data_IF_036334662195
#
_entry.id   IF_036334662195
#
_cell.length_a   1.000
_cell.length_b   1.000
_cell.length_c   1.000
_cell.angle_alpha   90.00
_cell.angle_beta   90.00
_cell.angle_gamma   90.00
#
_symmetry.space_group_name_H-M   'P 1'
#
loop_
_entity.id
_entity.type
_entity.pdbx_description
1 polymer ?
#
# COMPACT_ATOMS: atom_id res chain seq x y z
N UNK A 1 12.95 10.44 -14.71
CA UNK A 1 13.77 10.79 -13.36
C UNK A 1 13.42 9.78 -12.11
N UNK A 2 14.08 9.80 -10.78
CA UNK A 2 13.73 8.27 -10.05
C UNK A 2 12.87 9.09 -9.54
N UNK A 3 11.61 7.71 -9.35
CA UNK A 3 10.64 8.07 -8.61
C UNK A 3 10.51 7.70 -6.75
N UNK A 4 9.95 8.47 -6.41
CA UNK A 4 9.57 7.55 -5.14
C UNK A 4 8.57 6.67 -4.28
N UNK A 5 8.51 6.14 -4.53
CA UNK A 5 8.14 4.55 -4.05
C UNK A 5 7.35 4.47 -2.59
N UNK A 6 6.47 4.66 -2.32
CA UNK A 6 5.85 3.67 -0.81
C UNK A 6 5.44 2.58 -1.02
N UNK A 7 5.72 1.32 -0.13
CA UNK A 7 4.71 0.00 0.20
C UNK A 7 4.35 0.10 1.43
N UNK A 8 3.14 0.23 1.91
CA UNK A 8 2.04 -0.11 2.86
C UNK A 8 1.91 -1.39 2.66
N UNK A 9 2.86 -2.17 3.78
CA UNK A 9 2.61 -3.62 4.02
C UNK A 9 2.25 -3.64 5.06
N UNK A 10 0.86 -4.55 4.85
CA UNK A 10 -0.53 -4.63 5.94
C UNK A 10 -0.47 -6.56 6.88
N UNK A 11 1.07 -6.93 5.97
CA UNK A 11 1.25 -8.45 5.85
C UNK A 11 1.40 -8.74 7.44
N UNK A 12 0.74 -9.64 8.57
CA UNK A 12 0.85 -9.60 10.05
C UNK A 12 2.86 -10.59 10.10
N UNK A 13 2.91 -11.19 8.30
CA UNK A 13 4.32 -12.32 9.15
C UNK A 13 5.06 -11.51 7.87
N UNK A 14 6.41 -11.07 8.67
CA UNK A 14 7.79 -10.35 7.77
C UNK A 14 8.23 -11.37 7.02
N UNK A 15 8.42 -12.35 6.96
CA UNK A 15 8.87 -13.53 5.47
C UNK A 15 7.44 -14.09 5.24
N UNK A 16 6.06 -13.80 5.22
CA UNK A 16 5.35 -14.08 4.95
C UNK A 16 5.16 -13.77 2.85
N UNK A 17 4.09 -14.33 2.36
CA UNK A 17 4.08 -14.72 0.73
C UNK A 17 3.72 -13.58 -0.08
N UNK A 18 2.86 -12.57 0.83
CA UNK A 18 2.88 -11.31 0.88
C UNK A 18 4.33 -10.03 0.46
N UNK A 19 4.87 -10.52 2.24
CA UNK A 19 6.72 -9.77 2.34
C UNK A 19 7.13 -9.88 1.21
N UNK A 20 7.18 -11.39 0.48
CA UNK A 20 7.84 -11.90 -0.66
C UNK A 20 8.15 -11.16 -1.96
N UNK A 21 6.28 -11.20 -2.39
CA UNK A 21 5.99 -10.14 -3.58
C UNK A 21 6.40 -9.29 -3.26
N UNK A 22 6.49 -7.85 -1.99
CA UNK A 22 6.68 -6.58 -2.16
C UNK A 22 8.19 -6.56 -2.23
N UNK A 23 9.11 -7.76 -1.40
CA UNK A 23 10.59 -7.23 -1.50
C UNK A 23 10.93 -7.76 -3.38
N UNK A 24 10.18 -8.37 -4.11
CA UNK A 24 10.66 -8.90 -5.26
C UNK A 24 10.07 -7.38 -6.14
N UNK A 25 9.03 -7.00 -5.58
CA UNK A 25 8.68 -5.41 -7.09
C UNK A 25 9.89 -4.45 -6.44
N UNK A 26 10.00 -4.26 -4.83
CA UNK A 26 11.19 -3.10 -4.27
C UNK A 26 12.47 -3.76 -4.84
N UNK A 27 12.93 -4.80 -5.37
CA UNK A 27 14.03 -5.17 -5.92
C UNK A 27 13.84 -4.67 -7.05
N UNK A 28 13.05 -4.98 -7.94
CA UNK A 28 12.28 -4.55 -9.55
C UNK A 28 12.74 -2.93 -10.01
N UNK A 29 12.21 -2.19 -8.80
CA UNK A 29 11.78 -0.49 -8.81
C UNK A 29 12.83 0.02 -8.73
N UNK A 30 13.48 -0.49 -7.75
CA UNK A 30 15.50 -0.02 -6.95
C UNK A 30 16.43 -0.33 -8.20
N UNK A 31 16.25 -1.49 -9.31
CA UNK A 31 17.19 -1.55 -10.26
C UNK A 31 16.79 -0.55 -11.15
N UNK A 32 15.45 -0.32 -11.34
CA UNK A 32 15.20 0.60 -12.03
C UNK A 32 15.65 2.41 -12.00
N UNK A 33 16.44 2.51 -10.58
CA UNK A 33 16.85 3.44 -10.10
C UNK A 33 15.80 4.52 -9.25
N UNK A 34 14.62 3.60 -8.87
CA UNK A 34 13.46 4.52 -8.33
C UNK A 34 14.38 4.28 -6.44
N UNK A 35 13.56 5.21 -5.52
CA UNK A 35 13.77 5.27 -4.19
C UNK A 35 12.55 4.34 -3.63
N UNK A 36 13.05 3.50 -2.75
CA UNK A 36 11.65 2.33 -2.31
C UNK A 36 11.64 2.25 -0.82
N UNK A 37 10.35 2.77 -0.14
CA UNK A 37 10.66 3.07 1.33
C UNK A 37 9.49 2.10 1.59
N UNK A 38 9.77 1.19 2.72
CA UNK A 38 8.43 -0.29 2.86
C UNK A 38 8.17 -0.10 4.71
N UNK A 39 7.06 0.57 4.88
CA UNK A 39 6.17 0.59 5.96
C UNK A 39 5.71 -0.79 6.15
N UNK A 40 6.34 -1.30 7.00
CA UNK A 40 5.38 -3.10 7.72
C UNK A 40 4.71 -2.53 9.00
N UNK A 41 3.29 -2.53 8.22
CA UNK A 41 2.14 -1.66 9.24
C UNK A 41 1.97 -2.48 10.65
N UNK A 42 1.91 -3.75 10.78
CA UNK A 42 1.62 -4.54 11.63
C UNK A 42 2.24 -4.49 13.01
N UNK A 43 4.19 -4.03 12.64
CA UNK A 43 4.81 -3.89 13.45
C UNK A 43 4.93 -2.40 13.62
N UNK A 44 4.23 -1.20 13.56
CA UNK A 44 4.03 0.17 13.51
C UNK A 44 2.53 0.11 14.55
N UNK A 45 2.83 0.99 15.54
CA UNK A 45 1.53 1.38 16.59
C UNK A 45 0.71 2.00 15.71
N UNK A 46 -0.26 1.67 15.16
CA UNK A 46 -1.23 2.25 14.21
C UNK A 46 -2.52 2.23 14.60
N UNK A 47 -3.52 3.12 15.04
CA UNK A 47 -5.08 2.89 15.57
C UNK A 47 -5.74 3.34 14.30
N UNK A 48 -6.98 2.74 14.25
CA UNK A 48 -7.93 2.90 13.99
C UNK A 48 -8.29 4.52 13.40
N UNK A 49 -8.91 4.94 12.31
CA UNK A 49 -9.98 6.32 12.28
C UNK A 49 -10.60 6.42 13.31
N UNK A 50 -10.90 7.13 13.82
CA UNK A 50 -11.94 7.75 14.50
C UNK A 50 -12.90 8.59 14.29
N UNK A 51 -12.87 8.63 13.24
CA UNK A 51 -13.79 9.99 12.01
C UNK A 51 -14.10 11.12 12.39
N UNK A 52 -12.93 11.74 13.34
CA UNK A 52 -13.56 13.28 14.12
C UNK A 52 -13.23 14.54 13.78
N UNK A 53 -12.80 14.01 12.08
CA UNK A 53 -13.07 15.77 11.27
C UNK A 53 -12.40 16.69 11.72
N UNK A 54 -11.20 16.58 12.29
CA UNK A 54 -10.19 17.49 13.20
C UNK A 54 -8.86 16.83 12.14
N UNK A 55 -8.44 16.73 11.37
CA UNK A 55 -6.81 16.85 10.67
C UNK A 55 -6.86 17.85 9.84
N UNK A 56 -6.16 18.12 9.31
CA UNK A 56 -5.58 18.98 8.56
C UNK A 56 -5.34 20.33 8.75
N UNK A 57 -5.61 20.32 10.04
CA UNK A 57 -5.19 22.10 10.70
C UNK A 57 -3.99 22.48 10.82
N UNK A 58 -2.75 21.39 11.42
CA UNK A 58 -1.53 21.12 11.20
C UNK A 58 -0.93 20.51 10.07
N UNK A 59 -0.08 21.05 9.26
CA UNK A 59 -0.04 19.86 7.90
C UNK A 59 1.52 19.41 8.26
N UNK A 60 2.41 19.34 9.40
CA UNK A 60 3.53 18.66 9.49
C UNK A 60 2.62 17.58 10.19
N UNK A 61 1.57 17.54 11.33
CA UNK A 61 0.68 16.59 12.02
C UNK A 61 -0.73 16.67 11.66
N UNK A 62 -1.18 15.60 10.53
CA UNK A 62 -2.42 16.17 9.62
C UNK A 62 -2.97 15.52 10.40
N UNK A 63 -2.72 14.30 11.30
CA UNK A 63 -4.08 13.85 11.85
C UNK A 63 -4.26 13.93 13.17
N UNK A 64 -5.57 14.11 14.26
CA UNK A 64 -5.64 14.12 15.47
C UNK A 64 -4.71 13.26 16.41
N UNK A 65 -4.48 12.23 15.59
CA UNK A 65 -4.18 11.18 16.90
C UNK A 65 -2.99 10.91 16.59
N UNK A 66 -2.09 10.54 17.66
CA UNK A 66 -0.51 10.76 17.56
C UNK A 66 0.14 9.16 18.03
N UNK A 67 0.53 8.89 16.45
CA UNK A 67 0.79 7.55 16.66
C UNK A 67 1.99 7.26 15.48
N UNK A 68 2.71 5.80 15.03
CA UNK A 68 3.76 6.01 14.04
C UNK A 68 2.80 6.24 12.78
N UNK A 69 1.71 6.51 12.55
CA UNK A 69 1.04 7.13 11.12
C UNK A 69 2.23 9.27 10.78
N UNK A 70 2.74 9.41 12.15
CA UNK A 70 3.70 10.38 11.90
C UNK A 70 4.96 10.35 10.92
N UNK A 71 5.46 8.79 10.92
CA UNK A 71 6.09 8.14 9.79
C UNK A 71 5.97 8.11 8.80
N UNK A 72 4.46 7.75 8.51
CA UNK A 72 4.17 7.70 7.14
C UNK A 72 3.58 9.17 6.25
N UNK A 73 2.85 10.21 6.85
CA UNK A 73 2.14 11.33 6.27
C UNK A 73 3.54 11.39 5.39
N UNK A 74 4.88 11.88 6.19
CA UNK A 74 5.70 12.43 4.90
C UNK A 74 6.15 12.02 3.46
N UNK A 75 6.25 10.96 4.09
CA UNK A 75 6.64 9.63 2.71
C UNK A 75 5.83 9.87 2.00
N UNK A 76 4.53 9.70 2.72
CA UNK A 76 2.85 9.38 1.48
C UNK A 76 3.16 10.68 0.57
N UNK A 77 3.37 11.99 1.34
CA UNK A 77 3.42 13.21 0.13
C UNK A 77 4.30 13.22 -0.84
N UNK A 78 5.58 12.65 -0.43
CA UNK A 78 6.55 12.89 -1.22
C UNK A 78 6.29 11.33 -2.20
N UNK A 79 5.92 10.96 -1.91
CA UNK A 79 5.49 9.72 -3.02
C UNK A 79 5.19 10.12 -4.14
N UNK A 80 5.79 9.44 -5.35
CA UNK A 80 4.91 9.58 -6.60
C UNK A 80 3.90 8.65 -7.03
N UNK A 81 4.20 7.25 -6.10
CA UNK A 81 3.70 5.69 -5.94
C UNK A 81 3.55 5.19 -4.99
N UNK A 82 2.31 4.67 -4.55
CA UNK A 82 1.96 4.13 -3.48
C UNK A 82 1.37 2.51 -3.86
N UNK A 83 2.14 1.42 -2.70
CA UNK A 83 1.72 0.31 -3.24
C UNK A 83 1.25 -0.08 -2.01
N UNK A 84 -0.28 -1.08 -2.22
CA UNK A 84 -1.61 -1.19 -1.39
C UNK A 84 -0.66 -3.11 -1.25
N UNK A 85 -0.12 -3.46 -0.31
CA UNK A 85 0.02 -4.91 0.01
C UNK A 85 -0.46 -5.33 1.06
N UNK A 86 -1.43 -6.45 0.68
CA UNK A 86 -2.12 -7.34 2.09
C UNK A 86 -2.34 -8.56 1.18
N UNK A 87 -2.05 -9.23 2.33
CA UNK A 87 -2.82 -10.47 2.86
C UNK A 87 -3.99 -10.33 2.26
N UNK A 88 -5.25 -11.59 1.69
CA UNK A 88 -6.66 -11.25 1.67
C UNK A 88 -7.25 -12.06 2.91
N UNK A 89 -8.14 -11.28 3.32
CA UNK A 89 -8.84 -11.68 4.54
C UNK A 89 -10.21 -11.70 4.50
N UNK A 90 -11.37 -12.47 4.42
CA UNK A 90 -12.24 -12.08 4.28
C UNK A 90 -13.07 -11.33 2.89
N UNK A 91 -12.03 -12.27 1.77
CA UNK A 91 -12.22 -10.84 0.29
C UNK A 91 -12.00 -9.41 0.84
N UNK A 92 -11.20 -8.49 1.72
CA UNK A 92 -10.67 -7.72 2.22
C UNK A 92 -8.88 -7.62 2.10
N UNK A 93 -9.00 -6.16 2.31
CA UNK A 93 -7.50 -6.32 2.77
C UNK A 93 -7.27 -6.19 4.01
N UNK A 94 -6.18 -6.68 4.69
CA UNK A 94 -5.86 -6.52 6.57
C UNK A 94 -6.36 -5.35 6.98
N UNK A 95 -6.84 -5.46 8.33
CA UNK A 95 -6.93 -4.36 9.39
C UNK A 95 -5.58 -3.36 9.76
N UNK A 96 -4.71 -3.74 9.47
CA UNK A 96 -3.23 -3.14 9.37
C UNK A 96 -3.09 -2.32 8.24
N UNK A 97 -3.46 -2.68 7.11
CA UNK A 97 -3.38 -1.55 6.27
C UNK A 97 -4.78 -0.43 5.86
N UNK A 98 -6.00 -1.48 6.69
CA UNK A 98 -6.84 -0.40 6.21
C UNK A 98 -6.94 0.74 7.38
N UNK A 99 -6.40 -0.08 8.41
CA UNK A 99 -6.36 1.02 9.92
C UNK A 99 -4.93 2.62 9.11
N UNK A 100 -4.29 2.08 8.39
CA UNK A 100 -3.64 3.09 7.67
C UNK A 100 -3.98 3.95 6.65
N UNK A 101 -4.47 3.21 5.43
CA UNK A 101 -4.66 3.94 4.76
C UNK A 101 -6.07 4.77 5.21
N UNK A 102 -7.39 4.34 5.89
CA UNK A 102 -7.96 5.30 6.18
C UNK A 102 -7.76 7.05 6.85
N UNK A 103 -6.55 6.52 7.75
CA UNK A 103 -6.04 7.78 8.09
C UNK A 103 -5.12 8.38 7.22
N UNK A 104 -4.69 7.82 5.50
CA UNK A 104 -4.39 9.27 5.09
C UNK A 104 -4.96 10.54 4.33
N UNK A 105 -6.49 10.05 4.97
CA UNK A 105 -7.85 11.07 4.65
C UNK A 105 -6.96 12.38 5.05
N UNK A 106 -6.43 12.68 6.08
CA UNK A 106 -6.06 13.43 6.95
C UNK A 106 -4.83 15.01 6.05
N UNK A 107 -4.74 14.05 5.21
CA UNK A 107 -3.47 14.49 4.43
C UNK A 107 -4.73 15.88 3.10
N UNK A 108 -5.60 14.48 3.07
CA UNK A 108 -6.73 15.16 1.89
C UNK A 108 -7.39 17.03 2.56
N UNK A 109 -7.35 16.69 4.50
CA UNK A 109 -7.96 17.66 5.10
C UNK A 109 -7.33 18.65 5.12
N UNK A 110 -5.46 18.51 4.90
CA UNK A 110 -5.19 19.80 4.32
C UNK A 110 -5.50 20.62 2.97
N UNK A 111 -6.08 20.11 2.16
CA UNK A 111 -6.52 20.73 0.97
C UNK A 111 -7.49 21.08 1.02
N UNK A 112 -8.08 22.63 0.95
CA UNK A 112 -9.15 23.11 1.17
C UNK A 112 -10.47 22.94 0.78
N UNK A 113 -10.35 22.00 -0.20
CA UNK A 113 -11.41 21.32 -1.38
C UNK A 113 -11.54 20.01 -0.80
N UNK A 114 -10.30 19.56 -0.16
CA UNK A 114 -9.97 17.86 0.72
C UNK A 114 -9.96 16.95 -0.19
N UNK A 115 -8.73 17.60 -1.17
CA UNK A 115 -8.47 16.82 -2.91
C UNK A 115 -7.39 15.49 -2.02
N UNK A 116 -7.24 15.06 -2.75
CA UNK A 116 -6.26 13.58 -2.17
C UNK A 116 -5.20 14.23 -3.49
N UNK A 117 -3.98 13.63 -2.88
CA UNK A 117 -2.71 13.70 -3.70
C UNK A 117 -2.63 12.96 -4.52
N UNK A 118 -2.37 13.48 -5.85
CA UNK A 118 -2.25 12.87 -7.23
C UNK A 118 -1.23 11.42 -7.41
N UNK A 119 -1.57 10.19 -7.34
CA UNK A 119 -0.32 9.22 -7.18
C UNK A 119 -0.38 8.14 -8.38
N UNK A 120 0.57 7.43 -8.01
CA UNK A 120 0.52 6.10 -9.45
C UNK A 120 0.51 5.14 -8.21
N UNK A 121 -0.83 3.90 -8.15
CA UNK A 121 -0.66 3.01 -7.42
C UNK A 121 -0.42 1.34 -7.49
N UNK A 122 -0.16 0.58 -6.59
CA UNK A 122 -0.05 -1.04 -7.06
C UNK A 122 -0.81 -1.70 -6.38
N UNK A 123 -1.24 -2.63 -6.12
CA UNK A 123 -2.17 -4.07 -5.62
C UNK A 123 -1.21 -5.06 -5.59
N UNK A 124 -0.66 -5.24 -4.55
CA UNK A 124 -0.13 -6.48 -4.32
C UNK A 124 -1.09 -7.29 -3.20
N UNK A 125 -1.06 -8.96 -3.67
CA UNK A 125 -1.88 -9.36 -2.48
C UNK A 125 -1.21 -10.62 -2.89
N UNK A 126 -1.67 -11.50 -1.64
CA UNK A 126 -1.28 -12.85 -1.15
C UNK A 126 -2.20 -13.99 -0.84
N UNK A 127 -3.50 -15.16 -0.92
CA UNK A 127 -4.40 -15.29 -0.59
C UNK A 127 -4.06 -16.99 -0.25
N UNK A 128 -4.35 -17.80 0.28
CA UNK A 128 -4.94 -19.25 0.52
C UNK A 128 -5.76 -19.80 -0.99
N UNK A 129 -6.67 -18.79 -0.97
CA UNK A 129 -7.42 -19.12 -2.49
C UNK A 129 -7.45 -18.55 -3.44
N UNK A 130 -8.65 -18.20 -4.19
CA UNK A 130 -8.35 -17.12 -5.72
C UNK A 130 -9.24 -15.98 -5.91
N UNK A 131 -10.05 -15.90 -4.66
CA UNK A 131 -11.18 -15.10 -4.68
C UNK A 131 -10.68 -13.53 -4.68
N UNK A 132 -10.03 -13.37 -4.87
CA UNK A 132 -9.65 -11.40 -5.13
C UNK A 132 -10.46 -10.38 -5.51
N UNK A 133 -12.12 -10.70 -6.25
CA UNK A 133 -13.18 -9.98 -6.88
C UNK A 133 -13.23 -8.87 -6.62
N UNK A 134 -13.86 -8.95 -5.19
CA UNK A 134 -14.37 -7.91 -4.47
C UNK A 134 -12.96 -7.03 -3.64
N UNK A 135 -11.60 -7.55 -3.44
CA UNK A 135 -10.98 -6.55 -3.07
C UNK A 135 -10.24 -5.74 -4.70
N UNK A 136 -10.01 -6.32 -5.94
CA UNK A 136 -10.29 -5.96 -7.14
C UNK A 136 -11.18 -4.68 -7.46
N UNK A 137 -12.30 -5.01 -7.13
CA UNK A 137 -13.72 -4.41 -7.07
C UNK A 137 -13.01 -2.75 -6.13
N UNK A 138 -12.91 -3.00 -5.16
CA UNK A 138 -12.54 -2.04 -4.23
C UNK A 138 -11.69 -1.09 -4.36
N UNK A 139 -10.48 -1.95 -5.07
CA UNK A 139 -9.37 -1.08 -5.46
C UNK A 139 -9.65 -0.34 -6.27
N UNK A 140 -10.19 -0.88 -7.66
CA UNK A 140 -10.74 0.06 -8.87
C UNK A 140 -11.75 1.37 -8.63
N UNK A 141 -12.33 0.82 -7.79
CA UNK A 141 -13.58 1.92 -7.11
C UNK A 141 -12.79 3.19 -6.29
N UNK A 142 -11.78 2.59 -5.43
CA UNK A 142 -10.75 3.74 -4.61
C UNK A 142 -10.18 4.38 -5.69
N UNK A 143 -9.50 4.15 -6.82
CA UNK A 143 -8.66 4.68 -7.74
C UNK A 143 -9.25 5.55 -8.09
N UNK A 144 -10.36 5.09 -8.90
CA UNK A 144 -11.53 6.06 -9.61
C UNK A 144 -11.92 7.56 -8.61
N UNK A 145 -12.39 6.96 -7.37
CA UNK A 145 -12.80 8.13 -6.40
C UNK A 145 -11.56 9.60 -6.14
N UNK A 146 -10.30 8.31 -5.68
CA UNK A 146 -9.57 9.46 -5.54
C UNK A 146 -8.91 10.06 -6.28
N UNK A 147 -8.61 9.11 -7.62
CA UNK A 147 -8.12 10.56 -8.85
C UNK A 147 -6.60 9.69 -8.72
N UNK A 148 -6.56 8.25 -8.15
CA UNK A 148 -5.06 7.56 -8.70
C UNK A 148 -5.18 6.81 -9.81
N UNK A 149 -3.72 6.88 -10.41
CA UNK A 149 -4.10 5.73 -11.49
C UNK A 149 -3.34 4.50 -11.52
N UNK A 150 -4.02 3.61 -11.71
CA UNK A 150 -2.99 2.12 -11.47
C UNK A 150 -1.89 1.91 -12.22
N UNK A 151 -0.77 1.03 -11.61
CA UNK A 151 0.07 0.98 -12.74
C UNK A 151 0.18 -0.71 -12.74
N UNK A 152 -0.94 -1.13 -12.09
CA UNK A 152 -0.84 -2.67 -11.98
C UNK A 152 -1.47 -3.82 -10.74
N UNK A 153 -1.90 -4.84 -10.72
CA UNK A 153 -2.36 -5.28 -10.00
C UNK A 153 -1.26 -6.87 -10.13
N UNK A 154 -0.73 -7.53 -8.81
CA UNK A 154 -0.10 -8.78 -8.73
C UNK A 154 -1.14 -9.43 -7.76
N UNK A 155 -1.31 -10.57 -8.23
CA UNK A 155 -2.37 -11.13 -6.94
C UNK A 155 -2.03 -12.99 -7.17
N UNK A 156 -1.48 -13.40 -5.80
CA UNK A 156 -0.79 -14.71 -5.83
C UNK A 156 -1.72 -15.53 -4.96
N UNK A 157 -2.49 -16.22 -5.93
CA UNK A 157 -3.89 -17.19 -4.79
C UNK A 157 -2.34 -18.60 -4.45
N UNK A 158 -3.47 -19.21 -3.78
CA UNK A 158 -3.15 -20.83 -3.31
C UNK A 158 -1.94 -20.60 -2.55
N UNK A 159 -1.28 -19.99 -1.59
CA UNK A 159 0.00 -19.96 -0.84
C UNK A 159 -0.87 -19.35 0.77
N UNK A 160 -0.39 -20.52 1.11
CA UNK A 160 -0.69 -20.61 2.82
C UNK A 160 0.07 -20.58 3.62
N UNK A 161 1.43 -21.29 3.63
CA UNK A 161 3.37 -21.29 4.01
C UNK A 161 4.16 -20.36 3.21
N UNK A 162 4.69 -19.26 4.68
CA UNK A 162 5.59 -18.83 3.97
C UNK A 162 6.67 -19.67 2.97
N UNK A 163 6.85 -18.82 2.00
CA UNK A 163 7.63 -19.72 0.74
C UNK A 163 6.73 -20.52 -0.37
N UNK A 164 5.63 -20.30 0.03
CA UNK A 164 4.71 -20.57 -1.21
C UNK A 164 4.40 -19.99 -2.15
N UNK A 165 4.84 -18.87 -2.31
CA UNK A 165 4.94 -17.71 -3.48
C UNK A 165 6.35 -18.06 -4.05
N UNK A 166 7.60 -18.77 -3.57
CA UNK A 166 8.61 -19.19 -4.52
C UNK A 166 8.37 -20.00 -5.63
N UNK A 167 8.94 -19.60 -6.57
CA UNK A 167 8.60 -20.19 -7.66
C UNK A 167 7.44 -19.81 -8.78
N UNK A 168 6.61 -18.78 -8.02
CA UNK A 168 5.48 -18.97 -8.46
C UNK A 168 5.45 -17.65 -9.90
N UNK A 169 4.27 -17.45 -10.78
CA UNK A 169 4.65 -16.79 -12.18
C UNK A 169 4.80 -15.02 -11.23
N UNK A 170 3.72 -14.69 -10.28
CA UNK A 170 3.38 -13.77 -9.76
C UNK A 170 4.49 -13.25 -8.91
N UNK A 171 5.62 -13.80 -8.27
CA UNK A 171 6.66 -13.24 -7.62
C UNK A 171 7.92 -12.45 -9.11
N UNK A 172 7.68 -13.14 -10.52
CA UNK A 172 8.54 -12.59 -11.04
C UNK A 172 7.73 -11.43 -11.56
N UNK A 173 6.15 -11.59 -11.89
CA UNK A 173 5.29 -10.28 -12.54
C UNK A 173 5.61 -8.69 -11.21
N UNK A 174 5.61 -9.12 -9.91
CA UNK A 174 5.57 -8.13 -9.08
C UNK A 174 7.21 -7.48 -9.36
N UNK A 175 8.54 -8.46 -9.56
CA UNK A 175 9.73 -8.23 -10.18
C UNK A 175 9.44 -6.93 -11.36
N UNK A 176 8.52 -7.02 -12.41
CA UNK A 176 9.23 -6.75 -13.50
C UNK A 176 8.13 -5.75 -13.55
N UNK A 177 6.71 -5.15 -13.39
CA UNK A 177 6.37 -4.23 -12.54
C UNK A 177 7.26 -3.52 -11.56
N UNK A 178 7.69 -3.60 -11.04
CA UNK A 178 8.59 -2.81 -10.07
C UNK A 178 9.71 -1.98 -11.12
N UNK A 179 9.91 -2.86 -12.10
CA UNK A 179 10.94 -2.72 -13.39
C UNK A 179 10.84 -1.87 -13.99
N UNK A 180 8.92 -1.94 -14.34
CA UNK A 180 8.95 -0.74 -15.23
C UNK A 180 8.40 0.49 -14.63
N UNK A 181 8.69 0.78 -13.62
CA UNK A 181 8.61 2.12 -13.26
C UNK A 181 9.85 2.89 -13.41
N UNK A 182 9.32 3.89 -14.22
CA UNK A 182 10.45 5.11 -15.22
C UNK A 182 9.76 6.32 -14.44
#
# INVERSE_FOLDING_TARGET
>A
MARNIIILNGSPRKNGNTSALTAAFARGAQEAGNRVTEFQLSRMKLNGCVGCWHGGRDPEHPCAQRDDMEQIYPAYREADVVVLASPLYYWSISGFLKNAFDRLFAIAECDPNYRNPRKQSVLIMAAEGAGFEESEHWYDHLEKHIGWKSLGKVLCGYVTQPGDAEGKPELDQAYQLGKSIH
#
